data_IF_586035964540
#
_entry.id   IF_586035964540
#
_cell.length_a   1.000
_cell.length_b   1.000
_cell.length_c   1.000
_cell.angle_alpha   90.00
_cell.angle_beta   90.00
_cell.angle_gamma   90.00
#
_symmetry.space_group_name_H-M   'P 1'
#
loop_
_entity.id
_entity.type
_entity.pdbx_description
1 polymer ?
#
# COMPACT_ATOMS: atom_id res chain seq x y z
N UNK A 1 34.66 0.20 57.56
CA UNK A 1 33.17 0.41 57.78
C UNK A 1 32.64 1.77 57.42
N UNK A 2 31.85 1.16 56.38
CA UNK A 2 30.24 2.35 55.20
C UNK A 2 29.45 1.27 54.97
N UNK A 3 28.32 0.78 56.04
CA UNK A 3 27.17 1.39 56.34
C UNK A 3 26.45 0.98 54.42
N UNK A 4 25.80 -0.01 54.72
CA UNK A 4 24.28 -0.58 54.57
C UNK A 4 23.62 0.34 53.02
N UNK A 5 23.13 0.18 52.14
CA UNK A 5 22.04 -0.09 51.59
C UNK A 5 21.17 1.32 51.07
N UNK A 6 20.05 1.34 49.85
CA UNK A 6 19.49 -0.27 49.34
C UNK A 6 19.03 -0.44 47.78
N UNK A 7 18.78 -1.58 47.03
CA UNK A 7 17.57 -1.97 46.53
C UNK A 7 17.60 -1.62 44.80
N UNK A 8 17.23 -2.56 43.83
CA UNK A 8 17.92 -2.35 42.49
C UNK A 8 16.53 -1.69 41.64
N UNK A 9 17.04 -0.59 41.15
CA UNK A 9 16.10 0.24 40.24
C UNK A 9 15.43 -0.85 38.70
N UNK A 10 14.77 -1.37 39.12
CA UNK A 10 13.74 -2.13 38.01
C UNK A 10 13.70 -1.43 37.02
N UNK A 11 14.50 -1.56 36.04
CA UNK A 11 14.03 -0.68 34.50
C UNK A 11 12.96 -1.09 33.99
N UNK A 12 11.93 -1.01 33.97
CA UNK A 12 10.98 -1.29 33.09
C UNK A 12 10.97 -0.61 32.46
N UNK A 13 11.66 -1.32 31.02
CA UNK A 13 11.47 -0.72 29.47
C UNK A 13 10.36 -0.61 29.10
N UNK A 14 9.61 0.26 29.13
CA UNK A 14 8.62 0.66 28.15
C UNK A 14 8.78 0.37 26.87
N UNK A 15 8.47 -1.12 26.11
CA UNK A 15 8.75 -1.08 24.88
C UNK A 15 7.33 0.17 24.28
N UNK A 16 8.05 1.03 23.77
CA UNK A 16 7.28 1.64 22.83
C UNK A 16 6.36 1.06 21.24
N UNK A 17 5.42 0.63 21.35
CA UNK A 17 4.63 0.08 20.17
C UNK A 17 4.64 1.25 19.79
N UNK A 18 5.26 1.86 18.37
CA UNK A 18 5.31 3.08 17.01
C UNK A 18 4.01 2.32 16.19
N UNK A 19 3.33 2.40 16.76
CA UNK A 19 1.81 1.86 15.94
C UNK A 19 2.19 2.60 14.49
N UNK A 20 2.62 1.48 13.36
CA UNK A 20 2.60 2.43 11.78
C UNK A 20 1.14 3.00 11.68
N UNK A 21 1.03 4.22 11.66
CA UNK A 21 0.13 4.81 10.68
C UNK A 21 0.03 4.13 9.45
N UNK A 22 -0.55 3.30 8.86
CA UNK A 22 -1.29 3.03 7.63
C UNK A 22 -1.74 4.00 6.68
N UNK A 23 -0.95 5.36 6.50
CA UNK A 23 -1.72 5.84 5.19
C UNK A 23 -2.16 5.11 4.26
N UNK A 24 -2.97 5.13 3.70
CA UNK A 24 -3.94 4.60 2.38
C UNK A 24 -3.04 5.45 1.34
N UNK A 25 -1.89 5.15 1.06
CA UNK A 25 -1.55 5.34 -0.21
C UNK A 25 -2.01 5.10 -1.75
N UNK A 26 -1.44 6.02 -2.48
CA UNK A 26 -1.87 6.23 -4.05
C UNK A 26 -0.84 5.56 -4.59
N UNK A 27 -1.27 4.50 -5.49
CA UNK A 27 0.09 3.73 -6.17
C UNK A 27 -0.22 3.91 -7.46
N UNK A 28 0.14 4.42 -8.18
CA UNK A 28 0.29 4.85 -9.79
C UNK A 28 0.77 3.60 -10.72
N UNK A 29 -0.28 3.35 -11.50
CA UNK A 29 -0.16 2.14 -12.75
C UNK A 29 0.11 3.36 -14.32
N UNK A 30 1.25 3.36 -14.75
CA UNK A 30 1.04 4.01 -16.37
C UNK A 30 1.80 3.10 -17.56
N UNK A 31 1.87 3.82 -18.54
CA UNK A 31 2.72 3.09 -19.61
C UNK A 31 4.59 3.33 -19.47
N UNK A 32 4.33 4.78 -19.11
CA UNK A 32 5.88 5.62 -18.44
C UNK A 32 5.82 6.63 -17.37
N UNK A 33 6.36 6.40 -16.43
CA UNK A 33 6.63 7.44 -15.30
C UNK A 33 5.89 7.63 -14.26
N UNK A 34 4.90 6.46 -13.76
CA UNK A 34 4.39 6.23 -12.83
C UNK A 34 4.93 5.24 -11.81
N UNK A 35 4.72 4.61 -10.96
CA UNK A 35 5.17 3.90 -9.71
C UNK A 35 5.10 2.35 -10.09
N UNK A 36 4.21 1.82 -10.65
CA UNK A 36 4.18 0.54 -11.85
C UNK A 36 3.60 0.72 -13.39
N UNK A 37 4.75 -0.14 -14.03
CA UNK A 37 3.30 -0.34 -15.18
C UNK A 37 3.02 -1.42 -15.64
N UNK A 38 2.48 -2.33 -14.41
CA UNK A 38 1.80 -3.58 -14.57
C UNK A 38 1.17 -3.39 -13.27
N UNK A 39 -0.67 -3.61 -13.29
CA UNK A 39 -1.85 -3.57 -12.02
C UNK A 39 -1.24 -4.59 -11.48
N UNK A 40 -0.73 -6.24 -11.87
CA UNK A 40 -0.35 -7.13 -10.34
C UNK A 40 0.53 -6.69 -9.59
N UNK A 41 2.10 -6.09 -10.41
CA UNK A 41 2.78 -5.40 -9.72
C UNK A 41 2.40 -4.90 -8.66
N UNK A 42 1.11 -3.55 -8.80
CA UNK A 42 1.16 -2.63 -8.03
C UNK A 42 0.10 -2.92 -6.89
N UNK A 43 -0.43 -4.09 -7.05
CA UNK A 43 -1.20 -5.04 -5.99
C UNK A 43 -0.66 -6.03 -5.28
N UNK A 44 0.80 -6.48 -5.53
CA UNK A 44 1.79 -6.97 -4.76
C UNK A 44 2.19 -5.97 -3.89
N UNK A 45 2.65 -4.73 -4.06
CA UNK A 45 3.50 -4.11 -3.54
C UNK A 45 1.94 -3.35 -2.52
N UNK A 46 1.04 -3.06 -3.00
CA UNK A 46 0.03 -2.77 -2.15
C UNK A 46 -0.39 -3.13 -0.91
N UNK A 47 -0.50 -2.19 0.02
CA UNK A 47 -1.28 -2.67 1.61
C UNK A 47 -2.85 -2.60 1.47
N UNK A 48 -3.64 -3.42 2.35
CA UNK A 48 -4.62 -3.17 2.96
C UNK A 48 -5.48 -1.74 2.81
N UNK A 49 -6.09 -1.37 2.10
CA UNK A 49 -7.06 -0.45 1.99
C UNK A 49 -6.20 1.26 0.93
N UNK A 50 -5.13 0.53 0.42
CA UNK A 50 -4.91 1.26 -0.84
C UNK A 50 -5.45 1.14 -1.65
N UNK A 51 -5.18 2.17 -2.71
CA UNK A 51 -5.86 2.96 -3.91
C UNK A 51 -4.58 2.71 -4.87
N UNK A 52 -5.27 1.95 -6.20
CA UNK A 52 -4.47 1.83 -7.27
C UNK A 52 -5.19 2.55 -8.23
N UNK A 53 -4.79 3.69 -8.55
CA UNK A 53 -4.79 4.79 -9.32
C UNK A 53 -4.11 4.38 -11.13
N UNK A 54 -5.09 3.67 -11.71
CA UNK A 54 -5.02 3.61 -13.15
C UNK A 54 -4.62 4.18 -14.51
N UNK A 55 -3.96 4.57 -14.89
CA UNK A 55 -4.43 5.47 -16.38
C UNK A 55 -4.35 4.95 -17.66
N UNK A 56 -5.20 5.48 -18.39
CA UNK A 56 -5.85 5.17 -19.56
C UNK A 56 -4.34 4.22 -20.63
N UNK A 57 -5.24 2.89 -20.81
CA UNK A 57 -4.77 1.90 -21.35
C UNK A 57 -5.20 0.29 -21.63
N UNK A 58 -4.82 -0.16 -22.24
CA UNK A 58 -5.60 -1.84 -21.98
C UNK A 58 -3.84 -2.70 -21.46
N UNK A 59 -5.04 -3.39 -20.45
CA UNK A 59 -3.67 -4.31 -19.94
C UNK A 59 -3.77 -5.95 -19.58
N UNK A 60 -3.41 -6.64 -20.78
CA UNK A 60 -3.11 -7.93 -20.65
C UNK A 60 -2.75 -8.46 -19.73
N UNK A 61 -3.74 -8.43 -18.39
CA UNK A 61 -2.85 -9.25 -17.45
C UNK A 61 -4.20 -10.08 -16.53
N UNK A 62 -3.48 -11.05 -15.86
CA UNK A 62 -4.34 -12.01 -15.03
C UNK A 62 -4.08 -11.44 -13.63
N UNK A 63 -5.07 -10.67 -12.74
CA UNK A 63 -5.11 -10.00 -11.44
C UNK A 63 -5.58 -11.01 -10.63
N UNK A 64 -4.79 -11.12 -9.27
CA UNK A 64 -5.36 -11.85 -8.05
C UNK A 64 -4.40 -11.51 -6.86
N UNK A 65 -6.12 -11.03 -6.23
CA UNK A 65 -5.51 -10.22 -5.05
C UNK A 65 -6.63 -10.99 -3.52
N UNK A 66 -5.78 -10.88 -2.40
CA UNK A 66 -6.42 -11.77 -1.55
C UNK A 66 -6.51 -10.29 -0.26
N UNK A 67 -6.21 -8.96 -0.69
CA UNK A 67 -6.20 -8.17 -0.20
C UNK A 67 -7.44 -6.92 -0.27
N UNK A 68 -8.17 -6.07 0.75
CA UNK A 68 -9.15 -4.96 0.28
C UNK A 68 -8.25 -4.22 -0.47
N UNK A 69 -8.58 -4.37 -1.48
CA UNK A 69 -7.66 -2.80 -2.76
C UNK A 69 -8.45 -1.91 -3.31
N UNK A 70 -8.89 -0.57 -3.84
CA UNK A 70 -9.42 -0.18 -4.43
C UNK A 70 -8.60 0.07 -5.91
N UNK A 71 -9.36 -0.19 -6.83
CA UNK A 71 -8.30 0.01 -8.01
C UNK A 71 -9.42 0.83 -9.15
N UNK A 72 -8.92 2.18 -9.35
CA UNK A 72 -9.52 2.83 -10.20
C UNK A 72 -8.79 3.10 -11.59
N UNK A 73 -9.46 2.87 -12.82
CA UNK A 73 -9.05 3.31 -13.68
C UNK A 73 -9.46 4.63 -14.41
N UNK A 74 -8.52 5.13 -15.38
CA UNK A 74 -8.70 6.72 -15.41
C UNK A 74 -10.21 6.61 -16.51
N UNK A 75 -11.04 7.78 -16.39
CA UNK A 75 -12.01 7.70 -17.45
C UNK A 75 -12.05 8.98 -18.14
N UNK A 76 -12.48 9.05 -19.49
CA UNK A 76 -12.46 9.97 -20.72
C UNK A 76 -13.50 11.24 -20.78
N UNK A 77 -13.04 11.73 -21.06
CA UNK A 77 -14.02 13.33 -20.49
C UNK A 77 -15.87 13.16 -21.12
N UNK A 78 -16.14 11.99 -21.53
CA UNK A 78 -17.30 11.50 -21.54
C UNK A 78 -18.10 10.88 -21.36
N UNK A 79 -17.05 9.97 -20.18
CA UNK A 79 -17.43 9.52 -19.06
C UNK A 79 -16.99 7.76 -19.12
N UNK A 80 -16.74 7.48 -20.15
CA UNK A 80 -16.25 6.06 -21.16
C UNK A 80 -14.97 5.80 -20.34
N UNK A 81 -14.84 4.35 -20.00
CA UNK A 81 -13.91 3.79 -19.31
C UNK A 81 -12.34 3.78 -20.58
N UNK A 82 -11.46 4.43 -19.88
CA UNK A 82 -10.43 4.51 -20.74
C UNK A 82 -9.47 3.61 -20.63
N UNK A 83 -9.66 2.71 -19.40
CA UNK A 83 -8.69 1.48 -19.19
C UNK A 83 -9.26 0.29 -19.33
N UNK A 84 -9.05 -0.71 -19.91
CA UNK A 84 -9.76 -1.97 -20.03
C UNK A 84 -8.82 -3.17 -19.78
N UNK A 85 -9.34 -4.10 -18.50
CA UNK A 85 -8.69 -5.07 -18.56
C UNK A 85 -9.37 -6.49 -19.28
N UNK A 86 -8.05 -7.20 -19.75
CA UNK A 86 -8.76 -8.36 -20.36
C UNK A 86 -9.28 -9.51 -19.94
N UNK A 87 -8.39 -9.86 -18.39
CA UNK A 87 -8.48 -10.94 -17.92
C UNK A 87 -8.51 -10.81 -16.34
N UNK A 88 -9.54 -11.65 -15.69
CA UNK A 88 -9.28 -11.37 -14.05
C UNK A 88 -9.28 -13.27 -13.69
#
# INVERSE_FOLDING_TARGET
>A
MQRTSPLPALYLTVAALTAASATAETITVCATGCDFTSIQNAIDAASSGDIIEVSAGLYDETLSTSKSLTIRGAISKDGSPDTYLTRF
#
